data_IF_090899513288
#
_entry.id   IF_090899513288
#
_cell.length_a   1.000
_cell.length_b   1.000
_cell.length_c   1.000
_cell.angle_alpha   90.00
_cell.angle_beta   90.00
_cell.angle_gamma   90.00
#
_symmetry.space_group_name_H-M   'P 1'
#
loop_
_entity.id
_entity.type
_entity.pdbx_description
1 polymer ?
#
# COMPACT_ATOMS: atom_id res chain seq x y z
N UNK A 1 14.43 18.46 9.88
CA UNK A 1 13.29 18.17 8.75
C UNK A 1 12.49 17.13 8.90
N UNK A 2 13.23 15.58 8.64
CA UNK A 2 12.53 14.24 8.48
C UNK A 2 12.35 13.86 9.68
N UNK A 3 12.87 14.42 10.79
CA UNK A 3 12.68 13.76 12.28
C UNK A 3 11.09 14.24 12.80
N UNK A 4 10.85 15.50 12.29
CA UNK A 4 9.60 16.28 12.44
C UNK A 4 8.18 14.78 11.68
N UNK A 5 8.61 14.89 10.32
CA UNK A 5 7.76 14.19 9.77
C UNK A 5 7.39 12.98 10.49
N UNK A 6 8.34 12.16 10.72
CA UNK A 6 8.10 10.93 11.38
C UNK A 6 7.51 10.67 12.99
N UNK A 7 8.23 12.02 13.45
CA UNK A 7 7.18 12.00 14.34
C UNK A 7 5.96 12.01 14.19
N UNK A 8 5.23 12.93 13.06
CA UNK A 8 3.91 13.67 12.76
C UNK A 8 3.36 12.17 12.25
N UNK A 9 4.37 11.10 11.82
CA UNK A 9 3.05 10.16 11.11
C UNK A 9 3.21 9.12 12.36
N UNK A 10 4.22 9.17 13.23
CA UNK A 10 3.74 8.03 14.51
C UNK A 10 2.74 8.69 15.06
N UNK A 11 2.61 10.13 15.45
CA UNK A 11 1.35 10.37 16.35
C UNK A 11 0.49 10.25 15.89
N UNK A 12 -0.12 10.29 14.35
CA UNK A 12 -0.94 10.12 13.88
C UNK A 12 -1.38 8.25 13.49
N UNK A 13 -0.43 7.33 13.51
CA UNK A 13 -0.79 5.84 13.54
C UNK A 13 -1.26 5.81 14.74
N UNK A 14 -0.92 6.88 15.81
CA UNK A 14 -0.90 6.35 17.60
C UNK A 14 -2.64 6.73 17.63
N UNK A 15 -2.89 7.79 17.17
CA UNK A 15 -4.15 8.45 17.47
C UNK A 15 -5.27 7.56 16.85
N UNK A 16 -4.85 6.88 15.64
CA UNK A 16 -5.87 5.90 14.79
C UNK A 16 -5.99 4.40 15.70
N UNK A 17 -5.23 4.12 16.90
CA UNK A 17 -5.86 2.66 17.53
C UNK A 17 -6.43 2.76 18.56
N UNK A 18 -6.86 4.52 19.05
CA UNK A 18 -7.55 4.25 19.86
C UNK A 18 -9.02 4.79 19.61
N UNK A 19 -9.20 5.55 18.57
CA UNK A 19 -10.59 5.62 17.50
C UNK A 19 -11.01 4.70 16.15
N UNK A 20 -10.47 3.65 15.95
CA UNK A 20 -10.80 3.14 15.00
C UNK A 20 -11.04 1.36 15.50
N UNK A 21 -11.67 0.79 14.95
CA UNK A 21 -12.26 -0.60 15.55
C UNK A 21 -11.11 -1.47 15.31
N UNK A 22 -10.26 -2.08 15.97
CA UNK A 22 -8.99 -3.43 15.35
C UNK A 22 -10.09 -4.20 14.24
N UNK A 23 -9.50 -4.86 13.38
CA UNK A 23 -9.46 -5.43 12.34
C UNK A 23 -8.96 -7.03 12.86
N UNK A 24 -9.99 -8.04 12.89
CA UNK A 24 -9.80 -9.57 13.41
C UNK A 24 -9.51 -10.19 12.61
N UNK A 25 -9.02 -11.36 12.42
CA UNK A 25 -8.95 -12.38 11.42
C UNK A 25 -9.62 -13.35 11.45
N UNK A 26 -10.41 -13.23 10.11
CA UNK A 26 -11.28 -14.33 10.03
C UNK A 26 -10.80 -16.15 9.42
N UNK A 27 -10.92 -16.72 9.82
CA UNK A 27 -10.68 -18.01 9.10
C UNK A 27 -11.27 -18.55 8.28
N UNK A 28 -12.72 -17.96 8.12
CA UNK A 28 -13.30 -18.28 6.44
C UNK A 28 -12.91 -17.77 5.73
N UNK A 29 -12.72 -16.50 5.40
CA UNK A 29 -12.27 -16.21 4.33
C UNK A 29 -10.58 -15.52 4.44
N UNK A 30 -10.02 -16.34 5.58
CA UNK A 30 -8.66 -16.24 5.68
C UNK A 30 -7.98 -14.88 5.51
N UNK A 31 -8.56 -13.72 5.91
CA UNK A 31 -8.56 -12.00 5.89
C UNK A 31 -8.83 -11.23 6.96
N UNK A 32 -8.22 -9.72 7.26
CA UNK A 32 -8.78 -9.30 8.24
C UNK A 32 -10.02 -8.21 8.14
N UNK A 33 -11.13 -8.51 9.26
CA UNK A 33 -12.31 -7.98 8.85
C UNK A 33 -12.54 -7.08 9.98
N UNK A 34 -13.12 -6.14 10.09
CA UNK A 34 -14.23 -5.21 11.14
C UNK A 34 -14.48 -5.70 12.17
N UNK A 35 -15.65 -6.72 11.14
CA UNK A 35 -16.27 -7.52 11.34
C UNK A 35 -16.24 -8.86 12.00
N UNK A 36 -16.00 -8.90 13.36
CA UNK A 36 -15.39 -10.52 13.95
C UNK A 36 -16.61 -11.33 13.58
N UNK A 37 -17.67 -11.42 13.05
CA UNK A 37 -18.69 -12.43 12.93
C UNK A 37 -18.78 -12.64 10.90
N UNK A 38 -18.48 -12.32 10.76
CA UNK A 38 -18.33 -12.39 9.19
C UNK A 38 -18.34 -13.58 8.68
N UNK A 39 -19.43 -13.95 8.19
CA UNK A 39 -19.34 -15.50 8.07
C UNK A 39 -20.07 -16.56 8.76
N UNK A 40 -20.32 -15.86 9.88
CA UNK A 40 -20.53 -16.96 10.94
C UNK A 40 -22.05 -16.46 11.41
N UNK A 41 -22.56 -15.07 11.32
CA UNK A 41 -24.13 -14.90 11.73
C UNK A 41 -24.46 -13.67 10.96
N UNK A 42 -25.63 -13.79 10.21
CA UNK A 42 -26.16 -12.80 9.49
C UNK A 42 -26.93 -11.72 10.15
N UNK A 43 -25.84 -10.72 10.44
CA UNK A 43 -26.42 -9.42 11.23
C UNK A 43 -25.44 -8.27 11.30
N UNK A 44 -26.61 -7.52 11.49
CA UNK A 44 -25.68 -6.49 10.72
C UNK A 44 -24.15 -6.09 10.67
N UNK A 45 -24.34 -6.21 9.46
CA UNK A 45 -22.29 -5.58 9.21
C UNK A 45 -22.19 -3.71 9.25
N UNK A 46 -23.31 -3.22 9.33
CA UNK A 46 -23.50 -1.66 9.57
C UNK A 46 -22.85 -1.52 10.81
N UNK A 47 -22.83 -2.22 12.19
CA UNK A 47 -22.43 -1.69 13.57
C UNK A 47 -20.99 -1.86 13.60
N UNK A 48 -20.11 -2.21 12.46
CA UNK A 48 -18.73 -2.40 12.44
C UNK A 48 -17.91 -1.88 11.37
N UNK A 49 -19.09 -1.18 10.57
CA UNK A 49 -18.47 -0.20 10.00
C UNK A 49 -18.15 0.99 10.27
N UNK A 50 -17.43 1.60 9.45
CA UNK A 50 -16.58 2.93 10.46
C UNK A 50 -16.32 3.85 8.78
N UNK A 51 -17.39 4.57 8.80
CA UNK A 51 -17.47 5.30 7.51
C UNK A 51 -15.95 6.40 7.40
N UNK A 52 -15.66 7.18 8.58
CA UNK A 52 -14.86 7.64 8.98
C UNK A 52 -13.42 7.06 8.53
N UNK A 53 -13.01 5.34 8.95
CA UNK A 53 -12.01 5.03 8.40
C UNK A 53 -12.01 4.59 6.89
N UNK A 54 -12.76 4.22 6.18
CA UNK A 54 -13.30 3.86 4.85
C UNK A 54 -12.85 5.34 4.17
N UNK A 55 -13.44 6.39 4.53
CA UNK A 55 -12.90 7.90 3.54
C UNK A 55 -11.42 7.73 3.74
N UNK A 56 -10.90 7.60 4.99
CA UNK A 56 -9.62 7.74 5.33
C UNK A 56 -8.89 6.69 4.14
N UNK A 57 -9.13 5.68 4.25
CA UNK A 57 -8.54 4.15 3.22
C UNK A 57 -8.57 4.99 1.95
N UNK A 58 -9.93 5.05 1.52
CA UNK A 58 -10.22 5.51 -0.32
C UNK A 58 -9.30 7.07 -0.17
N UNK A 59 -9.29 7.86 0.51
CA UNK A 59 -8.51 8.76 0.03
C UNK A 59 -7.13 8.93 0.30
N UNK A 60 -6.50 7.95 1.20
CA UNK A 60 -5.26 7.58 1.05
C UNK A 60 -4.85 6.83 -0.45
N UNK A 61 -5.63 5.63 -1.21
CA UNK A 61 -5.11 5.08 -2.26
C UNK A 61 -5.62 5.81 -3.09
N UNK A 62 -6.09 7.21 -3.48
CA UNK A 62 -6.47 8.31 -4.20
C UNK A 62 -5.08 8.84 -4.38
N UNK A 63 -4.91 9.38 -3.38
CA UNK A 63 -3.51 9.62 -2.87
C UNK A 63 -2.64 9.58 -3.58
N UNK A 64 -2.20 8.25 -3.04
CA UNK A 64 -1.10 6.99 -3.44
C UNK A 64 -0.81 7.25 -4.83
N UNK A 65 -1.90 6.60 -5.34
CA UNK A 65 -1.81 7.10 -7.01
C UNK A 65 -1.47 7.90 -7.87
N UNK A 66 -2.22 9.44 -6.95
CA UNK A 66 -2.12 10.97 -7.79
C UNK A 66 -0.74 11.05 -7.67
N UNK A 67 -0.05 10.71 -6.09
CA UNK A 67 1.86 11.06 -6.19
C UNK A 67 2.24 10.47 -6.75
N UNK A 68 2.07 9.06 -6.81
CA UNK A 68 3.13 8.23 -7.89
C UNK A 68 3.03 8.84 -9.35
N UNK A 69 1.94 8.86 -9.77
CA UNK A 69 1.24 9.31 -10.99
C UNK A 69 2.25 11.01 -11.55
N UNK A 70 2.39 11.70 -10.58
CA UNK A 70 2.59 13.32 -10.38
C UNK A 70 4.04 12.92 -10.43
N UNK A 71 4.93 12.13 -9.75
CA UNK A 71 6.42 11.69 -9.98
C UNK A 71 6.32 11.42 -11.00
N UNK A 72 6.01 10.33 -11.48
CA UNK A 72 6.43 9.92 -12.87
C UNK A 72 6.42 10.58 -13.72
N UNK A 73 5.41 11.29 -14.08
CA UNK A 73 5.33 12.72 -14.97
C UNK A 73 6.61 13.96 -14.93
N UNK A 74 7.22 13.97 -13.60
CA UNK A 74 8.13 14.85 -14.00
C UNK A 74 9.37 13.84 -13.85
N UNK A 75 9.63 12.60 -13.89
CA UNK A 75 10.67 12.26 -13.92
C UNK A 75 10.61 12.59 -15.60
N UNK A 76 9.66 11.76 -16.22
CA UNK A 76 9.96 11.83 -17.25
C UNK A 76 9.79 13.16 -18.06
N UNK A 77 9.77 14.31 -17.95
CA UNK A 77 9.78 15.81 -18.22
C UNK A 77 11.58 15.67 -18.03
N UNK A 78 11.56 15.89 -16.72
CA UNK A 78 13.21 15.76 -16.33
C UNK A 78 14.38 14.99 -17.45
N UNK A 79 13.72 13.77 -17.92
CA UNK A 79 14.15 12.82 -19.05
C UNK A 79 14.51 13.48 -20.10
N UNK A 80 13.96 14.55 -20.16
CA UNK A 80 13.52 15.01 -21.70
C UNK A 80 14.25 15.70 -22.04
N UNK A 81 14.55 16.99 -20.55
CA UNK A 81 15.38 18.16 -21.06
C UNK A 81 16.93 17.84 -20.17
N UNK A 82 17.09 16.75 -19.87
CA UNK A 82 18.72 16.16 -19.64
C UNK A 82 19.23 15.37 -20.65
N UNK A 83 19.85 16.25 -21.57
CA UNK A 83 21.22 15.99 -22.77
C UNK A 83 22.14 15.89 -21.83
N UNK A 84 22.73 14.34 -22.42
CA UNK A 84 24.17 14.36 -21.88
C UNK A 84 24.27 13.89 -20.55
N UNK A 85 23.85 13.47 -19.50
CA UNK A 85 24.24 12.58 -17.97
C UNK A 85 24.81 11.43 -18.45
N UNK A 86 25.77 10.73 -17.42
CA UNK A 86 26.50 9.52 -17.40
C UNK A 86 25.42 8.16 -17.73
N UNK A 87 25.56 7.69 -18.55
CA UNK A 87 24.56 6.75 -19.03
C UNK A 87 24.16 5.56 -17.86
N UNK A 88 25.27 5.45 -17.37
CA UNK A 88 25.57 4.73 -16.33
C UNK A 88 24.45 4.77 -15.05
N UNK A 89 24.49 5.89 -14.72
CA UNK A 89 23.78 6.68 -14.14
C UNK A 89 22.42 6.72 -13.83
N UNK A 90 22.45 7.48 -14.88
CA UNK A 90 20.45 7.44 -15.34
C UNK A 90 19.80 6.03 -15.63
N UNK A 91 20.93 5.20 -15.69
CA UNK A 91 20.20 3.80 -16.22
C UNK A 91 19.79 3.19 -14.41
N UNK A 92 20.45 3.33 -13.70
CA UNK A 92 20.63 2.96 -12.35
C UNK A 92 19.10 3.65 -11.36
N UNK A 93 19.26 4.68 -11.71
CA UNK A 93 17.94 5.28 -10.94
C UNK A 93 16.58 5.47 -11.80
N UNK A 94 16.20 4.95 -13.53
CA UNK A 94 15.60 4.60 -13.73
C UNK A 94 15.17 3.08 -13.24
N UNK A 95 16.09 2.49 -13.19
CA UNK A 95 15.93 0.54 -12.69
C UNK A 95 14.69 0.81 -11.34
N UNK A 96 15.68 1.46 -10.59
CA UNK A 96 15.01 2.26 -8.95
C UNK A 96 13.28 2.61 -9.19
N UNK A 97 13.42 3.90 -9.90
CA UNK A 97 12.52 4.42 -10.01
C UNK A 97 11.04 3.16 -10.49
N UNK A 98 11.81 2.55 -11.54
CA UNK A 98 10.60 1.55 -12.07
C UNK A 98 9.98 0.31 -10.70
N UNK A 99 10.96 0.26 -10.41
CA UNK A 99 10.91 -0.68 -9.02
C UNK A 99 9.78 -0.46 -8.19
N UNK A 100 10.29 1.40 -7.35
CA UNK A 100 9.55 1.18 -6.30
C UNK A 100 8.16 2.03 -7.64
N UNK A 101 7.49 2.53 -8.40
CA UNK A 101 6.41 2.23 -9.07
C UNK A 101 5.64 1.03 -8.95
N UNK A 102 6.49 -0.37 -9.53
CA UNK A 102 5.78 -1.33 -9.36
C UNK A 102 4.84 -2.14 -8.04
N UNK A 103 5.84 -1.48 -7.06
CA UNK A 103 6.11 -2.21 -5.49
C UNK A 103 4.58 -1.09 -5.01
N UNK A 104 4.72 0.69 -5.31
CA UNK A 104 3.14 0.92 -5.13
C UNK A 104 2.32 0.49 -5.96
N UNK A 105 2.22 -0.21 -7.33
CA UNK A 105 1.06 -0.41 -7.89
C UNK A 105 0.08 -1.83 -7.11
N UNK A 106 1.24 -2.48 -6.80
CA UNK A 106 0.90 -3.83 -5.67
C UNK A 106 0.49 -3.69 -4.35
N UNK A 107 1.07 -2.16 -3.73
CA UNK A 107 0.40 -1.98 -2.41
C UNK A 107 -0.79 -1.09 -2.74
N UNK A 108 -1.32 -0.43 -4.07
CA UNK A 108 -2.42 0.19 -4.16
C UNK A 108 -3.42 -0.58 -4.57
N UNK A 109 -2.98 -1.94 -5.05
CA UNK A 109 -4.59 -3.33 -5.58
C UNK A 109 -4.46 -4.04 -4.54
N UNK A 110 -3.57 -3.98 -3.52
CA UNK A 110 -3.93 -4.96 -2.08
C UNK A 110 -4.82 -3.81 -0.91
N UNK A 111 -4.14 -2.77 -1.27
CA UNK A 111 -5.32 -1.71 -0.28
C UNK A 111 -6.75 -1.66 -0.82
N UNK A 112 -6.78 -1.46 -2.43
CA UNK A 112 -8.12 -1.72 -2.85
C UNK A 112 -8.92 -2.99 -2.80
N UNK A 113 -8.31 -3.68 -2.60
CA UNK A 113 -8.99 -4.98 -2.50
C UNK A 113 -9.18 -5.14 -1.12
N UNK A 114 -8.69 -4.69 -0.11
CA UNK A 114 -8.86 -4.81 1.54
C UNK A 114 -9.99 -3.70 1.46
N UNK A 115 -9.82 -2.65 1.13
CA UNK A 115 -11.49 -1.49 1.21
C UNK A 115 -12.69 -2.16 0.70
N UNK A 116 -12.43 -2.74 -0.47
CA UNK A 116 -13.38 -3.43 -0.81
C UNK A 116 -14.26 -4.57 -0.50
N UNK A 117 -13.16 -5.87 0.11
CA UNK A 117 -14.04 -6.40 0.81
C UNK A 117 -14.37 -6.36 2.42
N UNK A 118 -14.29 -5.09 2.57
CA UNK A 118 -15.07 -4.66 4.16
C UNK A 118 -16.37 -4.37 3.91
N UNK A 119 -16.80 -4.62 2.29
CA UNK A 119 -18.07 -3.55 1.97
C UNK A 119 -19.01 -4.82 0.97
N UNK A 120 -18.44 -5.17 0.51
CA UNK A 120 -18.94 -6.68 -0.43
C UNK A 120 -18.56 -8.06 -0.07
N UNK A 121 -19.32 -8.57 -0.02
CA UNK A 121 -18.34 -10.29 -0.04
C UNK A 121 -17.69 -10.38 -1.24
N UNK A 122 -16.54 -10.64 -1.21
CA UNK A 122 -15.26 -11.21 -2.32
C UNK A 122 -15.15 -12.07 -2.21
N UNK A 123 -14.88 -12.94 -3.11
CA UNK A 123 -14.12 -14.13 -3.39
C UNK A 123 -12.98 -14.41 -2.81
N UNK A 124 -12.68 -15.76 -1.99
CA UNK A 124 -11.63 -15.82 -1.33
C UNK A 124 -10.03 -15.87 -1.69
N UNK A 125 -10.31 -16.32 -3.52
CA UNK A 125 -9.24 -15.99 -4.10
C UNK A 125 -8.84 -14.67 -4.51
N UNK A 126 -9.73 -13.88 -4.29
CA UNK A 126 -8.98 -12.55 -4.39
C UNK A 126 -8.30 -11.62 -3.47
N UNK A 127 -8.94 -12.22 -2.49
CA UNK A 127 -7.95 -12.52 -0.69
C UNK A 127 -6.91 -12.38 -0.52
N UNK A 128 -6.93 -13.35 -1.09
CA UNK A 128 -5.57 -14.85 -1.20
C UNK A 128 -4.33 -14.13 -2.43
N UNK A 129 -4.67 -13.25 -3.13
CA UNK A 129 -4.38 -12.46 -4.36
C UNK A 129 -3.57 -11.01 -3.38
N UNK A 130 -4.63 -10.46 -2.76
CA UNK A 130 -4.59 -9.22 -2.02
C UNK A 130 -2.91 -9.57 -1.22
N UNK A 131 -3.25 -10.29 -0.23
CA UNK A 131 -2.45 -10.86 0.34
C UNK A 131 -0.94 -11.24 -0.06
N UNK A 132 -1.03 -11.79 -1.15
CA UNK A 132 0.22 -12.20 -2.10
C UNK A 132 1.09 -10.26 -2.29
N UNK A 133 0.23 -10.07 -3.27
CA UNK A 133 0.14 -8.53 -3.76
C UNK A 133 1.33 -7.66 -2.33
N UNK A 134 0.45 -7.48 -1.07
CA UNK A 134 0.72 -6.89 0.27
C UNK A 134 2.28 -7.72 0.75
N UNK A 135 2.48 -9.14 0.42
CA UNK A 135 3.78 -9.41 0.80
C UNK A 135 4.80 -8.95 -0.17
N UNK A 136 4.40 -8.89 -1.39
CA UNK A 136 5.76 -8.72 -2.61
C UNK A 136 6.02 -6.91 -2.18
N UNK A 137 4.72 -6.35 -1.68
CA UNK A 137 5.57 -4.46 -1.49
C UNK A 137 6.17 -4.57 -0.50
N UNK A 138 6.79 -5.90 0.56
CA UNK A 138 7.58 -5.46 1.87
C UNK A 138 8.90 -6.64 1.57
N UNK A 139 8.74 -8.09 0.27
CA UNK A 139 9.58 -8.61 0.29
C UNK A 139 10.49 -8.06 -0.60
N UNK A 140 10.59 -6.85 -2.07
CA UNK A 140 11.62 -6.42 -2.41
C UNK A 140 12.77 -5.69 -1.54
N UNK A 141 12.44 -5.16 -0.55
CA UNK A 141 13.98 -4.51 0.27
C UNK A 141 14.51 -5.48 0.60
N UNK A 142 14.49 -6.75 0.45
CA UNK A 142 15.39 -7.94 1.31
C UNK A 142 16.71 -8.06 -0.06
N UNK A 143 15.99 -7.92 -1.55
CA UNK A 143 16.19 -8.51 -2.85
C UNK A 143 17.34 -7.92 -3.06
N UNK A 144 17.06 -6.04 -2.72
CA UNK A 144 18.19 -4.93 -3.22
C UNK A 144 19.33 -5.07 -2.37
N UNK A 145 18.85 -5.13 -0.78
CA UNK A 145 19.98 -5.25 -0.09
C UNK A 145 20.60 -6.24 -0.28
N UNK A 146 20.91 -7.64 -0.35
CA UNK A 146 21.51 -8.53 -0.82
C UNK A 146 22.52 -8.27 -2.37
N UNK A 147 21.89 -7.81 -3.20
CA UNK A 147 22.54 -6.98 -4.62
C UNK A 147 23.34 -6.32 -4.15
N UNK A 148 22.88 -5.23 -3.69
CA UNK A 148 23.87 -4.04 -3.36
C UNK A 148 25.25 -4.86 -2.34
N UNK A 149 25.60 -5.85 -1.16
CA UNK A 149 26.47 -6.39 -0.64
C UNK A 149 27.27 -7.15 -1.41
N UNK A 150 26.73 -7.71 -2.34
CA UNK A 150 27.80 -9.19 -2.95
C UNK A 150 28.20 -8.84 -4.63
N UNK A 151 27.81 -7.58 -5.12
CA UNK A 151 28.17 -7.19 -6.06
C UNK A 151 28.92 -6.01 -6.26
N UNK A 152 30.11 -5.94 -5.28
CA UNK A 152 30.99 -4.89 -5.03
C UNK A 152 32.17 -5.82 -4.70
#
# INVERSE_FOLDING_TARGET
>A
MIIIWLIISIIYGLTQIFWTKTAVFSGIYFGYFFNPHVGYIDGNNEEYENLFHSIHNISIIILLILTYLSFSIIFILQSKEGGLQSDQQSFSEKRIFLQVVIISLFNAVAASIYVFMQYIHVNEMLIIIAHIFWLNAHGEIIINYYKSHYLI
#
